data_IF_404531251684
#
_entry.id   IF_404531251684
#
_cell.length_a   1.000
_cell.length_b   1.000
_cell.length_c   1.000
_cell.angle_alpha   90.00
_cell.angle_beta   90.00
_cell.angle_gamma   90.00
#
_symmetry.space_group_name_H-M   'P 1'
#
loop_
_entity.id
_entity.type
_entity.pdbx_description
1 polymer ?
#
# COMPACT_ATOMS: atom_id res chain seq x y z
N UNK A 1 -42.23 -10.08 -85.93
CA UNK A 1 -42.74 -8.85 -85.46
C UNK A 1 -44.53 -9.53 -84.95
N UNK A 2 -45.51 -8.42 -85.11
CA UNK A 2 -46.27 -9.19 -83.88
C UNK A 2 -48.02 -9.15 -84.49
N UNK A 3 -48.48 -9.56 -84.00
CA UNK A 3 -50.13 -9.34 -83.84
C UNK A 3 -51.17 -10.49 -84.19
N UNK A 4 -51.92 -11.39 -83.26
CA UNK A 4 -53.08 -10.47 -82.70
C UNK A 4 -54.19 -10.16 -83.18
N UNK A 5 -55.40 -11.34 -82.97
CA UNK A 5 -56.78 -11.25 -82.64
C UNK A 5 -57.71 -10.17 -82.99
N UNK A 6 -59.21 -10.24 -82.77
CA UNK A 6 -60.03 -10.77 -82.25
C UNK A 6 -61.39 -12.03 -82.33
N UNK A 7 -61.83 -12.31 -81.30
CA UNK A 7 -63.75 -12.42 -81.27
C UNK A 7 -64.99 -12.68 -81.77
N UNK A 8 -65.71 -13.35 -81.86
CA UNK A 8 -66.64 -13.83 -80.62
C UNK A 8 -67.94 -14.46 -80.94
N UNK A 9 -68.97 -14.59 -79.48
CA UNK A 9 -70.51 -15.41 -79.54
C UNK A 9 -71.57 -14.40 -79.84
N UNK A 10 -73.10 -14.59 -79.75
CA UNK A 10 -73.73 -15.99 -79.02
C UNK A 10 -75.32 -16.40 -79.54
N UNK A 11 -75.85 -17.96 -79.47
CA UNK A 11 -76.99 -18.25 -78.61
C UNK A 11 -78.28 -18.15 -79.15
N UNK A 12 -78.87 -19.19 -78.96
CA UNK A 12 -80.59 -19.83 -78.83
C UNK A 12 -81.54 -19.53 -79.66
N UNK A 13 -82.84 -19.60 -79.49
CA UNK A 13 -83.72 -20.85 -77.96
C UNK A 13 -84.48 -22.13 -78.69
N UNK A 14 -85.68 -22.21 -78.12
CA UNK A 14 -86.86 -22.54 -78.08
C UNK A 14 -87.36 -24.66 -77.64
N UNK A 15 -88.96 -24.13 -77.36
CA UNK A 15 -89.89 -25.65 -77.22
C UNK A 15 -90.58 -25.75 -78.14
N UNK A 16 -91.71 -26.90 -77.67
CA UNK A 16 -92.12 -27.22 -76.20
C UNK A 16 -92.90 -29.14 -76.56
N UNK A 17 -93.52 -29.48 -75.34
CA UNK A 17 -93.72 -31.06 -75.54
C UNK A 17 -95.46 -30.82 -75.28
N UNK A 18 -96.36 -32.47 -75.15
CA UNK A 18 -97.34 -32.99 -74.76
C UNK A 18 -97.36 -34.46 -74.42
N UNK A 19 -97.64 -35.10 -73.46
CA UNK A 19 -98.35 -35.49 -72.18
C UNK A 19 -98.05 -36.78 -71.65
N UNK A 20 -99.19 -36.99 -70.20
CA UNK A 20 -99.98 -36.05 -69.45
C UNK A 20 -100.02 -36.45 -68.01
N UNK A 21 -100.74 -37.10 -67.15
CA UNK A 21 -100.50 -37.09 -65.81
C UNK A 21 -101.23 -38.57 -65.26
N UNK A 22 -101.59 -39.10 -64.27
CA UNK A 22 -101.01 -38.04 -62.67
C UNK A 22 -100.26 -39.05 -61.26
N UNK A 23 -98.67 -38.48 -61.14
CA UNK A 23 -98.98 -38.35 -59.91
C UNK A 23 -98.28 -39.76 -58.79
N UNK A 24 -97.94 -39.41 -57.64
CA UNK A 24 -97.29 -38.46 -56.69
C UNK A 24 -95.96 -38.69 -56.08
N UNK A 25 -95.49 -37.07 -55.75
CA UNK A 25 -94.05 -37.53 -54.60
C UNK A 25 -93.53 -36.44 -55.30
N UNK A 26 -92.49 -35.70 -54.50
CA UNK A 26 -91.93 -34.03 -54.66
C UNK A 26 -90.54 -34.26 -55.19
N UNK A 27 -90.00 -33.61 -55.99
CA UNK A 27 -88.63 -33.54 -56.34
C UNK A 27 -88.08 -32.15 -55.26
N UNK A 28 -87.22 -32.65 -53.83
CA UNK A 28 -86.45 -31.47 -53.41
C UNK A 28 -84.82 -32.14 -52.91
N UNK A 29 -84.43 -32.47 -53.88
CA UNK A 29 -82.47 -33.31 -53.10
C UNK A 29 -82.01 -31.84 -53.58
N UNK A 30 -81.07 -31.43 -52.45
CA UNK A 30 -79.62 -30.38 -52.53
C UNK A 30 -79.36 -30.68 -53.98
N UNK A 31 -78.29 -29.55 -54.77
CA UNK A 31 -77.55 -29.79 -55.27
C UNK A 31 -76.12 -30.74 -54.83
N UNK A 32 -75.40 -31.73 -55.99
CA UNK A 32 -74.38 -32.71 -55.13
C UNK A 32 -73.53 -31.75 -54.29
N UNK A 33 -72.78 -31.61 -53.36
CA UNK A 33 -71.78 -31.02 -53.00
C UNK A 33 -70.54 -31.24 -53.84
N UNK A 34 -70.33 -29.49 -54.36
CA UNK A 34 -68.64 -29.14 -54.86
C UNK A 34 -67.51 -30.36 -54.34
N UNK A 35 -67.41 -31.28 -55.16
CA UNK A 35 -66.61 -32.62 -54.48
C UNK A 35 -65.06 -31.69 -54.97
N UNK A 36 -63.97 -31.73 -53.78
CA UNK A 36 -63.00 -31.26 -53.49
C UNK A 36 -62.45 -32.11 -54.44
N UNK A 37 -60.92 -31.52 -54.88
CA UNK A 37 -59.91 -31.83 -56.28
C UNK A 37 -59.33 -32.78 -55.56
N UNK A 38 -59.45 -33.03 -54.13
CA UNK A 38 -58.44 -34.98 -53.00
C UNK A 38 -59.87 -35.76 -53.03
N UNK A 39 -61.29 -35.11 -52.90
CA UNK A 39 -62.34 -36.48 -53.23
C UNK A 39 -62.81 -36.79 -54.75
N UNK A 40 -62.34 -35.63 -55.85
CA UNK A 40 -62.09 -35.98 -57.38
C UNK A 40 -61.03 -37.56 -56.98
N UNK A 41 -60.18 -37.07 -56.71
CA UNK A 41 -58.58 -38.09 -56.76
C UNK A 41 -58.91 -39.48 -56.54
N UNK A 42 -59.69 -39.20 -55.27
CA UNK A 42 -60.07 -40.39 -54.39
C UNK A 42 -61.07 -41.13 -55.05
N UNK A 43 -62.19 -40.55 -56.12
CA UNK A 43 -63.14 -41.14 -56.77
C UNK A 43 -62.05 -42.06 -58.30
N UNK A 44 -61.43 -41.09 -58.20
CA UNK A 44 -60.60 -42.08 -59.71
C UNK A 44 -59.61 -43.08 -59.44
N UNK A 45 -59.22 -42.94 -58.00
CA UNK A 45 -58.45 -44.38 -57.63
C UNK A 45 -59.43 -45.41 -57.33
N UNK A 46 -61.00 -44.96 -56.80
CA UNK A 46 -61.67 -46.01 -56.81
C UNK A 46 -62.46 -46.55 -57.29
N UNK A 47 -62.30 -45.65 -59.08
CA UNK A 47 -62.21 -46.61 -60.25
C UNK A 47 -61.98 -47.17 -60.71
N UNK A 48 -60.46 -47.09 -60.36
CA UNK A 48 -59.06 -47.95 -61.13
C UNK A 48 -59.01 -49.36 -60.31
N UNK A 49 -59.33 -48.74 -58.68
CA UNK A 49 -59.34 -50.19 -57.95
C UNK A 49 -60.36 -51.11 -58.22
N UNK A 50 -61.60 -50.55 -58.57
CA UNK A 50 -62.83 -51.11 -59.29
C UNK A 50 -62.46 -51.46 -60.47
N UNK A 51 -61.92 -51.25 -61.38
CA UNK A 51 -61.28 -51.65 -62.54
C UNK A 51 -60.15 -52.73 -62.77
N UNK A 52 -59.21 -53.04 -61.64
CA UNK A 52 -58.53 -53.90 -60.86
C UNK A 52 -59.25 -54.84 -60.96
N UNK A 53 -60.01 -54.44 -59.67
CA UNK A 53 -60.75 -55.89 -59.16
C UNK A 53 -61.35 -56.57 -59.84
N UNK A 54 -62.21 -55.86 -61.25
CA UNK A 54 -62.75 -56.56 -62.74
C UNK A 54 -61.90 -57.03 -63.53
N UNK A 55 -60.64 -56.69 -63.52
CA UNK A 55 -59.69 -57.27 -64.52
C UNK A 55 -58.88 -58.79 -64.00
N UNK A 56 -59.27 -58.36 -62.23
CA UNK A 56 -58.36 -59.83 -61.43
C UNK A 56 -59.47 -60.97 -61.55
N UNK A 57 -60.56 -60.16 -61.73
CA UNK A 57 -61.83 -61.38 -61.33
C UNK A 57 -62.38 -61.54 -62.87
N UNK A 58 -61.71 -61.83 -64.27
CA UNK A 58 -61.55 -62.17 -65.36
C UNK A 58 -61.21 -63.21 -64.88
N UNK A 59 -61.75 -64.81 -65.77
CA UNK A 59 -60.74 -65.97 -65.70
C UNK A 59 -60.10 -66.07 -66.54
N UNK A 60 -59.22 -66.31 -66.08
CA UNK A 60 -57.43 -66.47 -66.96
C UNK A 60 -57.72 -67.06 -68.18
N UNK A 61 -57.38 -66.24 -69.32
CA UNK A 61 -57.35 -67.19 -70.41
C UNK A 61 -56.21 -68.57 -70.69
N UNK A 62 -56.86 -69.60 -71.03
CA UNK A 62 -56.19 -71.09 -70.82
C UNK A 62 -55.02 -70.56 -71.49
N UNK A 63 -53.67 -70.30 -70.73
CA UNK A 63 -52.52 -70.39 -71.33
C UNK A 63 -51.91 -71.43 -71.90
N UNK A 64 -51.51 -72.43 -73.25
CA UNK A 64 -50.97 -73.78 -73.15
C UNK A 64 -49.25 -73.73 -71.86
N UNK A 65 -49.42 -75.19 -71.43
CA UNK A 65 -48.93 -75.63 -70.23
C UNK A 65 -47.09 -75.70 -70.22
N UNK A 66 -46.50 -75.42 -71.99
CA UNK A 66 -45.33 -75.01 -71.95
C UNK A 66 -45.19 -73.21 -71.81
N UNK A 67 -46.29 -72.29 -72.25
CA UNK A 67 -45.77 -70.98 -71.98
C UNK A 67 -45.61 -70.75 -70.26
N UNK A 68 -46.76 -71.17 -69.42
CA UNK A 68 -46.37 -71.14 -67.71
C UNK A 68 -45.28 -71.92 -67.21
N UNK A 69 -44.28 -72.95 -68.43
CA UNK A 69 -43.05 -72.88 -67.90
C UNK A 69 -42.20 -72.47 -68.44
N UNK A 70 -41.90 -72.05 -69.52
CA UNK A 70 -41.28 -70.82 -69.81
C UNK A 70 -40.89 -69.54 -68.56
N UNK A 71 -42.00 -69.10 -68.91
CA UNK A 71 -42.33 -67.82 -68.27
C UNK A 71 -41.89 -67.62 -66.72
N UNK A 72 -42.37 -69.46 -65.86
CA UNK A 72 -41.79 -69.37 -64.45
C UNK A 72 -40.24 -69.65 -64.39
N UNK A 73 -39.58 -70.39 -65.63
CA UNK A 73 -37.79 -70.45 -65.93
C UNK A 73 -37.59 -68.96 -65.84
N UNK A 74 -38.00 -68.44 -66.85
CA UNK A 74 -37.45 -66.78 -67.15
C UNK A 74 -37.54 -65.95 -65.89
N UNK A 75 -38.67 -66.26 -64.87
CA UNK A 75 -38.46 -65.30 -63.66
C UNK A 75 -37.41 -65.83 -62.83
N UNK A 76 -37.85 -67.58 -62.76
CA UNK A 76 -36.60 -67.88 -61.82
C UNK A 76 -35.06 -67.54 -62.08
N UNK A 77 -35.18 -67.33 -63.78
CA UNK A 77 -33.59 -66.87 -63.53
C UNK A 77 -33.25 -65.56 -63.86
N UNK A 78 -34.41 -64.65 -63.99
CA UNK A 78 -34.38 -63.06 -63.14
C UNK A 78 -34.04 -62.66 -61.97
N UNK A 79 -34.94 -63.92 -61.23
CA UNK A 79 -34.25 -63.95 -59.84
C UNK A 79 -33.16 -64.53 -59.01
N UNK A 80 -32.74 -64.99 -60.10
CA UNK A 80 -31.23 -65.71 -59.86
C UNK A 80 -30.72 -64.37 -59.87
N UNK A 81 -30.33 -64.27 -61.21
CA UNK A 81 -29.25 -62.81 -61.92
C UNK A 81 -29.29 -61.49 -60.70
N UNK A 82 -30.60 -61.56 -60.51
CA UNK A 82 -30.69 -60.55 -59.25
C UNK A 82 -30.49 -60.84 -58.37
N UNK A 83 -29.99 -61.87 -57.54
CA UNK A 83 -29.48 -62.78 -56.14
C UNK A 83 -27.73 -62.29 -56.53
N UNK A 84 -27.87 -62.93 -57.55
CA UNK A 84 -26.22 -63.14 -58.07
C UNK A 84 -25.44 -61.61 -57.85
N UNK A 85 -26.23 -60.44 -58.69
CA UNK A 85 -26.20 -59.21 -58.43
C UNK A 85 -25.65 -58.49 -57.34
N UNK A 86 -26.86 -58.32 -56.42
CA UNK A 86 -27.05 -58.53 -54.94
C UNK A 86 -25.97 -58.45 -54.47
N UNK A 87 -25.69 -59.92 -54.59
CA UNK A 87 -24.45 -60.57 -53.77
C UNK A 87 -22.87 -60.22 -54.66
N UNK A 88 -23.23 -59.88 -55.90
CA UNK A 88 -21.58 -59.01 -56.20
C UNK A 88 -21.72 -57.87 -55.75
N UNK A 89 -22.57 -56.83 -55.57
CA UNK A 89 -22.71 -55.44 -55.02
C UNK A 89 -22.87 -55.29 -53.70
N UNK A 90 -23.33 -56.67 -52.77
CA UNK A 90 -22.68 -56.70 -51.27
C UNK A 90 -20.94 -56.72 -51.64
N UNK A 91 -20.72 -57.91 -52.07
CA UNK A 91 -19.28 -58.05 -51.97
C UNK A 91 -17.83 -56.93 -52.23
N UNK A 92 -18.61 -56.17 -53.17
CA UNK A 92 -18.10 -54.83 -53.66
C UNK A 92 -17.85 -53.34 -53.01
N UNK A 93 -19.47 -53.69 -52.31
CA UNK A 93 -19.57 -52.44 -50.82
C UNK A 93 -18.48 -53.18 -49.89
N UNK A 94 -18.22 -54.19 -49.40
CA UNK A 94 -17.64 -54.57 -48.28
C UNK A 94 -15.92 -54.65 -48.57
N UNK A 95 -15.72 -54.62 -49.84
CA UNK A 95 -14.37 -54.60 -50.50
C UNK A 95 -13.86 -53.08 -50.00
N UNK A 96 -15.02 -52.12 -50.54
CA UNK A 96 -15.10 -50.79 -50.34
C UNK A 96 -14.74 -50.43 -49.04
N UNK A 97 -15.64 -50.49 -48.24
CA UNK A 97 -15.73 -50.68 -46.42
C UNK A 97 -13.91 -50.81 -45.96
N UNK A 98 -13.66 -51.48 -46.78
CA UNK A 98 -12.74 -52.67 -45.61
C UNK A 98 -11.35 -51.19 -46.52
N UNK A 99 -11.37 -51.06 -47.72
CA UNK A 99 -10.04 -50.21 -48.12
C UNK A 99 -10.28 -48.94 -47.79
N UNK A 100 -11.59 -48.34 -47.32
CA UNK A 100 -11.94 -46.81 -46.95
C UNK A 100 -11.26 -46.92 -45.18
N UNK A 101 -11.88 -48.34 -44.31
CA UNK A 101 -11.10 -48.17 -42.93
C UNK A 101 -9.47 -48.53 -42.93
N UNK A 102 -9.16 -48.94 -44.00
CA UNK A 102 -7.40 -49.14 -44.11
C UNK A 102 -7.04 -47.59 -44.29
N UNK A 103 -7.93 -47.37 -45.04
CA UNK A 103 -7.23 -45.56 -46.04
C UNK A 103 -7.07 -44.29 -44.13
N UNK A 104 -8.21 -44.61 -43.54
CA UNK A 104 -8.48 -43.98 -42.48
C UNK A 104 -7.53 -44.32 -42.02
N UNK A 105 -7.33 -45.53 -40.99
CA UNK A 105 -6.34 -46.22 -39.94
C UNK A 105 -4.95 -45.35 -40.67
N UNK A 106 -4.32 -45.48 -42.43
CA UNK A 106 -3.23 -44.82 -43.10
C UNK A 106 -3.16 -43.16 -42.25
N UNK A 107 -4.23 -42.39 -42.60
CA UNK A 107 -3.98 -41.06 -42.48
C UNK A 107 -4.08 -40.87 -41.26
N UNK A 108 -4.52 -41.19 -40.00
CA UNK A 108 -4.69 -41.13 -38.46
C UNK A 108 -3.11 -41.58 -37.90
N UNK A 109 -2.73 -42.91 -38.41
CA UNK A 109 -1.40 -42.85 -38.49
C UNK A 109 -0.51 -41.92 -38.69
N UNK A 110 -0.59 -41.60 -39.62
CA UNK A 110 0.64 -40.32 -40.05
C UNK A 110 0.22 -39.14 -39.42
N UNK A 111 -1.07 -38.46 -39.38
CA UNK A 111 -1.32 -37.70 -38.17
C UNK A 111 -0.73 -37.45 -36.71
N UNK A 112 -0.84 -38.65 -36.50
CA UNK A 112 -0.15 -38.81 -35.11
C UNK A 112 1.33 -38.91 -35.22
N UNK A 113 2.07 -39.46 -36.12
CA UNK A 113 3.88 -39.02 -36.65
C UNK A 113 3.81 -37.69 -36.44
N UNK A 114 3.09 -37.21 -37.81
CA UNK A 114 3.18 -35.56 -37.93
C UNK A 114 3.31 -34.69 -36.50
N UNK A 115 2.29 -35.13 -35.51
CA UNK A 115 1.77 -34.01 -34.65
C UNK A 115 2.84 -34.84 -33.15
N UNK A 116 3.66 -36.16 -33.23
CA UNK A 116 4.60 -36.03 -32.44
C UNK A 116 5.86 -35.79 -32.65
N UNK A 117 6.13 -35.54 -34.24
CA UNK A 117 7.10 -35.07 -34.58
C UNK A 117 7.35 -33.47 -34.63
N UNK A 118 6.01 -32.62 -34.77
CA UNK A 118 6.42 -31.21 -34.53
C UNK A 118 5.94 -30.88 -32.89
N UNK A 119 5.30 -31.83 -31.99
CA UNK A 119 5.62 -31.46 -30.46
C UNK A 119 7.17 -31.60 -30.06
N UNK A 120 8.03 -32.96 -30.70
CA UNK A 120 9.37 -33.08 -30.27
C UNK A 120 10.12 -31.47 -30.98
N UNK A 121 10.17 -31.11 -32.12
CA UNK A 121 10.83 -29.62 -32.36
C UNK A 121 10.54 -28.69 -31.77
N UNK A 122 8.95 -28.53 -31.12
CA UNK A 122 8.73 -27.33 -30.09
C UNK A 122 9.25 -27.39 -28.79
N UNK A 123 9.20 -29.22 -28.35
CA UNK A 123 10.47 -28.70 -27.12
C UNK A 123 11.55 -28.56 -27.13
N UNK A 124 12.20 -29.00 -28.12
CA UNK A 124 13.65 -28.83 -28.64
C UNK A 124 13.77 -26.69 -28.63
N UNK A 125 12.78 -26.35 -29.44
CA UNK A 125 12.83 -25.03 -29.76
C UNK A 125 12.80 -24.31 -28.05
N UNK A 126 11.82 -24.80 -27.59
CA UNK A 126 11.78 -24.22 -26.04
C UNK A 126 13.04 -24.48 -24.77
N UNK A 127 13.50 -25.75 -24.51
CA UNK A 127 14.64 -25.83 -24.74
C UNK A 127 16.18 -24.98 -24.72
N UNK A 128 16.23 -24.59 -25.96
CA UNK A 128 16.83 -23.74 -26.29
C UNK A 128 16.67 -22.25 -26.36
N UNK A 129 15.27 -21.58 -26.31
CA UNK A 129 14.88 -20.51 -25.85
C UNK A 129 15.28 -20.49 -24.01
N UNK A 130 14.85 -21.56 -23.41
CA UNK A 130 15.40 -21.48 -21.86
C UNK A 130 16.70 -21.15 -21.63
N UNK A 131 17.92 -22.13 -22.85
CA UNK A 131 18.81 -22.16 -22.51
C UNK A 131 19.36 -20.76 -22.89
N UNK A 132 19.30 -20.25 -23.89
CA UNK A 132 19.74 -18.68 -23.95
C UNK A 132 18.72 -17.41 -23.14
N UNK A 133 17.89 -17.64 -22.55
CA UNK A 133 17.31 -16.85 -21.54
C UNK A 133 18.29 -16.92 -20.03
N UNK A 134 18.40 -18.20 -19.66
CA UNK A 134 19.72 -18.35 -18.86
C UNK A 134 20.88 -17.69 -18.42
N UNK A 135 21.29 -18.07 -19.98
CA UNK A 135 22.91 -17.52 -20.60
C UNK A 135 22.55 -15.84 -20.48
N UNK A 136 22.03 -14.64 -21.02
CA UNK A 136 21.73 -14.06 -20.86
C UNK A 136 21.23 -13.23 -19.03
N UNK A 137 20.44 -13.53 -18.77
CA UNK A 137 20.42 -13.66 -17.37
C UNK A 137 21.47 -13.44 -16.26
N UNK A 138 22.37 -14.63 -16.84
CA UNK A 138 23.65 -14.67 -16.08
C UNK A 138 24.79 -13.81 -16.56
N UNK A 139 24.38 -13.63 -17.73
CA UNK A 139 25.66 -12.03 -17.92
C UNK A 139 25.13 -11.09 -17.36
N UNK A 140 24.16 -10.50 -17.38
CA UNK A 140 23.24 -9.05 -16.84
C UNK A 140 23.40 -9.78 -15.85
N UNK A 141 23.01 -10.19 -14.70
CA UNK A 141 23.63 -10.71 -13.04
C UNK A 141 25.40 -10.18 -12.93
N UNK A 142 26.19 -11.01 -14.03
CA UNK A 142 27.57 -10.55 -13.54
C UNK A 142 28.03 -9.30 -13.70
N UNK A 143 27.61 -8.81 -14.78
CA UNK A 143 27.86 -7.01 -15.56
C UNK A 143 26.84 -6.39 -14.35
N UNK A 144 25.91 -6.65 -13.20
CA UNK A 144 25.18 -5.83 -12.23
C UNK A 144 25.96 -6.05 -11.39
N UNK A 145 26.18 -7.03 -10.68
CA UNK A 145 27.43 -7.47 -9.82
C UNK A 145 28.69 -6.49 -9.47
N UNK A 146 29.27 -6.57 -10.77
CA UNK A 146 30.53 -5.42 -11.14
C UNK A 146 30.06 -4.05 -11.46
N UNK A 147 29.31 -3.49 -11.73
CA UNK A 147 28.47 -1.95 -11.34
C UNK A 147 28.56 -2.09 -9.63
N UNK A 148 27.94 -2.86 -9.13
CA UNK A 148 27.61 -2.47 -7.85
C UNK A 148 28.69 -2.56 -6.88
N UNK A 149 30.18 -3.74 -7.18
CA UNK A 149 31.14 -3.60 -6.19
C UNK A 149 32.23 -2.57 -6.87
N UNK A 150 32.10 -2.26 -8.09
CA UNK A 150 32.82 -0.52 -8.25
C UNK A 150 32.34 0.48 -7.97
N UNK A 151 31.08 0.48 -7.45
CA UNK A 151 30.09 1.72 -6.72
C UNK A 151 30.46 1.94 -5.31
N UNK A 152 30.83 0.40 -4.63
CA UNK A 152 30.82 0.41 -3.57
C UNK A 152 32.42 0.28 -3.33
N UNK A 153 33.32 0.56 -4.14
CA UNK A 153 35.01 0.97 -4.08
C UNK A 153 34.85 2.25 -3.93
N UNK A 154 33.74 3.02 -4.96
CA UNK A 154 34.23 4.33 -5.01
C UNK A 154 33.42 4.96 -3.84
N UNK A 155 32.44 4.31 -3.16
CA UNK A 155 32.10 4.91 -2.01
C UNK A 155 32.72 4.67 -0.96
N UNK A 156 33.51 3.92 -0.57
CA UNK A 156 34.56 3.44 0.42
C UNK A 156 36.09 4.30 0.03
N UNK A 157 36.25 5.18 -1.13
CA UNK A 157 37.37 5.96 -1.35
C UNK A 157 37.05 7.35 -1.08
N UNK A 158 35.60 7.71 -1.03
CA UNK A 158 35.35 8.95 -0.83
C UNK A 158 34.67 9.11 0.68
N UNK A 159 34.32 8.06 1.45
CA UNK A 159 34.34 7.94 3.08
C UNK A 159 35.94 8.02 3.12
N UNK A 160 36.85 7.72 2.82
CA UNK A 160 38.40 7.58 2.90
C UNK A 160 38.95 9.04 3.26
N UNK A 161 38.41 9.58 1.80
CA UNK A 161 39.01 10.80 1.57
C UNK A 161 38.31 12.04 2.54
N UNK A 162 37.13 12.01 2.85
CA UNK A 162 36.46 12.30 4.23
C UNK A 162 36.78 12.48 5.30
N UNK A 163 37.38 11.45 5.82
CA UNK A 163 37.87 11.32 6.98
C UNK A 163 39.56 11.47 7.28
N UNK A 164 39.74 11.31 6.09
CA UNK A 164 41.49 12.18 5.78
C UNK A 164 40.71 13.89 6.18
N UNK A 165 39.80 15.05 5.90
CA UNK A 165 39.95 16.08 5.52
C UNK A 165 39.32 16.29 6.97
N UNK A 166 38.46 15.14 7.74
CA UNK A 166 38.24 15.71 9.17
C UNK A 166 39.19 15.31 10.11
N UNK A 167 40.08 14.42 9.96
CA UNK A 167 41.31 14.57 10.74
C UNK A 167 42.54 15.52 10.64
N UNK A 168 42.91 16.18 9.31
CA UNK A 168 43.21 17.24 9.42
C UNK A 168 42.72 18.41 9.69
N UNK A 169 41.39 19.19 9.42
CA UNK A 169 40.83 19.73 10.14
C UNK A 169 40.57 20.16 11.85
N UNK A 170 40.60 18.66 12.59
CA UNK A 170 40.35 18.24 13.84
C UNK A 170 41.90 18.87 14.37
N UNK A 171 42.97 18.85 13.58
CA UNK A 171 44.53 19.17 13.60
C UNK A 171 44.66 20.40 14.31
N UNK A 172 43.97 20.85 12.66
CA UNK A 172 44.02 22.46 12.74
C UNK A 172 42.98 23.05 13.94
N UNK A 173 42.06 22.59 14.56
CA UNK A 173 41.20 23.06 15.04
C UNK A 173 41.90 23.22 16.85
N UNK A 174 42.70 21.83 16.93
CA UNK A 174 43.85 21.68 18.18
C UNK A 174 44.75 22.55 18.16
N UNK A 175 45.49 22.95 16.78
CA UNK A 175 46.15 23.97 17.12
C UNK A 175 45.66 25.14 17.49
N UNK A 176 44.92 25.85 16.71
CA UNK A 176 44.31 26.81 16.90
C UNK A 176 43.36 26.85 18.59
N UNK A 177 42.95 26.33 18.89
CA UNK A 177 42.56 26.00 20.80
C UNK A 177 43.86 26.52 21.33
N UNK A 178 44.92 25.49 21.13
CA UNK A 178 46.32 26.13 22.32
C UNK A 178 46.37 27.38 22.07
N UNK A 179 46.76 27.48 20.93
CA UNK A 179 46.98 29.29 20.66
C UNK A 179 45.93 30.01 21.34
N UNK A 180 44.71 30.01 21.26
CA UNK A 180 43.65 30.94 22.10
C UNK A 180 44.29 30.69 23.77
N UNK A 181 44.67 29.36 24.51
CA UNK A 181 44.59 28.96 25.74
C UNK A 181 45.76 29.82 25.75
N UNK A 182 47.05 29.58 25.57
CA UNK A 182 48.11 30.51 25.45
C UNK A 182 48.25 31.85 25.62
N UNK A 183 47.42 32.41 24.71
CA UNK A 183 46.81 34.25 24.94
C UNK A 183 45.93 34.26 26.11
N UNK A 184 45.14 33.51 26.39
CA UNK A 184 44.45 33.69 27.60
C UNK A 184 45.35 33.47 28.98
N UNK A 185 46.29 32.82 28.69
CA UNK A 185 47.13 32.35 30.18
C UNK A 185 48.16 33.50 30.27
N UNK A 186 48.54 33.77 29.34
CA UNK A 186 48.57 35.62 29.22
C UNK A 186 48.09 36.74 29.55
N UNK A 187 47.18 36.52 29.22
CA UNK A 187 46.25 37.87 29.57
C UNK A 187 45.68 37.56 31.18
N UNK A 188 45.49 36.47 31.23
CA UNK A 188 45.26 36.02 32.87
C UNK A 188 46.58 36.51 33.78
N UNK A 189 47.78 36.37 33.37
CA UNK A 189 49.05 36.13 34.20
C UNK A 189 48.76 38.13 33.32
N UNK A 190 48.77 38.99 32.76
CA UNK A 190 48.81 40.67 32.84
C UNK A 190 47.69 40.86 34.02
N UNK A 191 46.73 40.53 33.53
CA UNK A 191 45.60 40.47 34.71
C UNK A 191 45.27 40.57 36.09
N UNK A 192 46.26 39.54 36.58
CA UNK A 192 46.42 38.96 37.68
C UNK A 192 47.86 39.92 38.42
N UNK A 193 48.48 40.56 37.64
CA UNK A 193 49.79 41.63 38.10
C UNK A 193 49.32 42.92 38.12
N UNK A 194 48.22 42.90 37.59
CA UNK A 194 47.00 44.31 37.55
C UNK A 194 45.82 44.32 38.87
N UNK A 195 45.40 42.91 38.79
CA UNK A 195 44.85 43.18 40.11
C UNK A 195 45.72 42.93 41.24
N UNK A 196 46.78 42.50 41.46
CA UNK A 196 47.33 42.54 42.59
C UNK A 196 48.17 43.87 43.15
N UNK A 197 47.59 44.75 41.87
CA UNK A 197 47.80 46.52 42.19
C UNK A 197 46.86 47.11 43.13
N UNK A 198 45.90 46.83 43.01
CA UNK A 198 44.44 46.96 43.49
C UNK A 198 44.87 46.92 45.08
N UNK A 199 44.14 47.79 45.96
CA UNK A 199 44.26 47.59 47.20
C UNK A 199 43.35 46.68 47.39
N UNK A 200 43.51 45.30 48.04
CA UNK A 200 42.60 44.06 48.92
C UNK A 200 41.16 44.75 49.06
N UNK A 201 39.71 43.97 48.65
CA UNK A 201 38.65 44.30 49.38
C UNK A 201 38.44 44.35 50.82
N UNK A 202 37.71 45.03 51.19
CA UNK A 202 37.60 44.77 52.93
C UNK A 202 36.99 43.01 52.80
N UNK A 203 37.62 42.29 54.08
CA UNK A 203 37.36 41.13 54.05
C UNK A 203 35.60 41.51 53.92
N UNK A 204 34.55 40.03 53.69
CA UNK A 204 33.59 39.78 53.94
C UNK A 204 33.08 39.88 55.34
N UNK A 205 31.78 40.45 55.62
CA UNK A 205 30.88 40.49 56.83
C UNK A 205 31.50 39.22 57.69
N UNK A 206 31.32 38.88 59.25
CA UNK A 206 31.97 37.89 59.51
C UNK A 206 30.14 37.24 59.50
N UNK A 207 30.40 35.35 59.37
CA UNK A 207 29.77 34.48 59.05
C UNK A 207 28.82 34.83 60.40
N UNK A 208 27.11 35.05 59.76
CA UNK A 208 26.08 35.86 60.89
C UNK A 208 25.21 34.16 60.48
N UNK A 209 24.78 33.44 61.13
CA UNK A 209 23.85 32.25 61.69
C UNK A 209 22.14 32.78 61.61
N UNK A 210 21.74 34.13 61.51
CA UNK A 210 20.48 34.11 61.57
C UNK A 210 19.71 34.77 59.99
N UNK A 211 20.92 34.70 59.20
CA UNK A 211 20.18 34.21 57.67
C UNK A 211 19.72 32.95 57.62
N UNK A 212 19.06 33.13 56.38
CA UNK A 212 18.19 31.95 55.55
C UNK A 212 19.60 31.09 54.63
N UNK A 213 20.45 30.82 55.64
CA UNK A 213 22.00 30.06 55.02
C UNK A 213 21.66 29.69 53.65
N UNK A 214 20.77 29.01 53.69
CA UNK A 214 20.26 27.84 52.22
C UNK A 214 20.96 28.40 51.12
N UNK A 215 20.98 29.77 50.79
CA UNK A 215 20.84 30.43 49.74
C UNK A 215 22.67 31.19 49.85
N UNK A 216 22.97 31.35 50.96
CA UNK A 216 24.13 32.11 51.04
C UNK A 216 25.35 32.60 49.61
N UNK A 217 25.75 31.71 49.42
CA UNK A 217 26.75 32.00 47.95
C UNK A 217 25.90 32.12 46.50
N UNK A 218 24.89 31.92 46.98
CA UNK A 218 23.65 33.11 45.55
C UNK A 218 23.85 34.32 46.20
N UNK A 219 23.30 34.55 47.36
CA UNK A 219 22.89 35.52 47.90
C UNK A 219 24.51 36.56 47.86
N UNK A 220 26.02 35.87 47.80
CA UNK A 220 26.57 37.29 47.79
C UNK A 220 26.54 37.54 46.46
N UNK A 221 26.37 36.39 45.39
CA UNK A 221 26.55 36.99 44.00
C UNK A 221 25.07 37.90 43.62
N UNK A 222 23.86 38.03 43.93
CA UNK A 222 22.82 38.62 44.33
C UNK A 222 22.80 40.30 45.05
N UNK A 223 23.61 40.33 46.14
CA UNK A 223 24.08 41.58 47.03
C UNK A 223 24.99 42.21 46.26
N UNK A 224 25.64 41.96 45.10
CA UNK A 224 26.89 42.48 45.14
C UNK A 224 27.16 42.83 43.25
N UNK A 225 27.72 43.97 43.11
CA UNK A 225 27.65 44.23 41.61
C UNK A 225 29.21 43.98 41.11
N UNK A 226 29.84 43.77 40.36
CA UNK A 226 31.14 43.47 39.70
C UNK A 226 31.20 44.24 38.52
N UNK A 227 32.63 44.28 37.83
CA UNK A 227 33.05 44.38 36.81
C UNK A 227 32.98 44.10 35.65
N UNK A 228 31.89 42.63 35.77
CA UNK A 228 31.76 41.95 34.42
C UNK A 228 29.81 41.55 34.76
N UNK A 229 29.14 42.83 35.86
CA UNK A 229 27.86 42.55 35.94
C UNK A 229 27.28 42.99 34.45
N UNK A 230 26.03 43.04 34.36
CA UNK A 230 25.20 43.64 32.92
C UNK A 230 24.86 45.22 33.72
N UNK A 231 25.16 46.12 32.77
CA UNK A 231 24.78 47.49 33.04
C UNK A 231 23.15 47.97 33.65
N UNK A 232 21.99 46.62 33.75
CA UNK A 232 20.97 46.73 33.76
C UNK A 232 20.24 45.80 35.03
N UNK A 233 21.93 45.39 35.87
CA UNK A 233 21.84 44.85 37.02
C UNK A 233 21.77 45.44 38.13
N UNK A 234 20.76 44.82 39.16
CA UNK A 234 20.04 45.50 40.46
C UNK A 234 20.20 44.43 41.45
N UNK A 235 21.21 45.06 42.53
CA UNK A 235 21.13 44.17 43.92
C UNK A 235 20.34 44.02 44.67
N UNK A 236 20.90 42.95 45.74
CA UNK A 236 19.62 42.95 46.71
C UNK A 236 18.67 42.46 46.62
N UNK A 237 17.53 42.89 47.35
CA UNK A 237 16.11 41.85 47.41
C UNK A 237 15.48 42.05 46.39
N UNK A 238 15.63 42.40 45.03
CA UNK A 238 14.94 42.60 43.91
C UNK A 238 15.19 41.88 43.40
N UNK A 239 16.37 41.25 43.10
CA UNK A 239 16.93 39.96 42.20
C UNK A 239 16.14 38.42 42.99
N UNK A 240 16.49 38.55 44.61
CA UNK A 240 16.30 37.31 45.15
C UNK A 240 14.34 36.94 45.35
N UNK A 241 13.43 38.20 45.13
CA UNK A 241 11.91 38.29 45.64
C UNK A 241 11.86 37.80 44.01
N UNK A 242 12.33 38.08 42.92
CA UNK A 242 12.20 37.57 41.30
C UNK A 242 12.35 35.94 41.24
N UNK A 243 13.80 35.81 42.05
CA UNK A 243 13.90 34.10 41.45
C UNK A 243 13.41 33.52 42.69
N UNK A 244 12.61 33.79 44.09
CA UNK A 244 11.96 32.86 44.97
C UNK A 244 10.72 32.95 44.75
N UNK A 245 10.07 34.32 44.37
CA UNK A 245 8.43 34.57 44.87
C UNK A 245 7.66 34.34 43.52
N UNK A 246 8.45 34.97 42.27
CA UNK A 246 7.80 35.11 41.21
C UNK A 246 8.17 34.49 39.65
N UNK A 247 9.11 33.96 39.68
CA UNK A 247 9.99 33.46 38.49
C UNK A 247 9.66 31.47 38.55
N UNK A 248 8.56 31.31 37.10
CA UNK A 248 8.39 30.12 36.81
C UNK A 248 9.63 29.92 35.84
N UNK A 249 9.58 28.64 36.39
CA UNK A 249 10.58 27.60 35.32
C UNK A 249 10.42 26.45 34.45
N UNK A 250 9.94 26.21 33.57
CA UNK A 250 9.52 24.82 33.03
C UNK A 250 11.21 24.36 32.83
N UNK A 251 11.04 23.01 32.94
CA UNK A 251 12.23 21.84 33.10
C UNK A 251 11.46 20.93 31.71
N UNK A 252 12.09 21.01 30.67
CA UNK A 252 11.25 19.36 29.78
C UNK A 252 12.45 18.82 29.79
N UNK A 253 11.80 17.01 30.17
CA UNK A 253 12.67 16.30 30.59
C UNK A 253 13.09 15.80 31.92
N UNK A 254 12.55 14.90 32.99
CA UNK A 254 13.44 14.82 33.51
C UNK A 254 14.85 13.74 33.66
N UNK A 255 14.68 13.13 32.87
CA UNK A 255 15.84 11.68 32.47
C UNK A 255 17.01 12.64 32.51
N UNK A 256 18.51 12.47 33.18
CA UNK A 256 20.19 12.08 33.09
C UNK A 256 19.97 13.85 33.23
N UNK A 257 20.44 14.54 31.99
CA UNK A 257 20.45 16.16 32.57
C UNK A 257 19.06 17.01 32.92
N UNK A 258 18.35 16.19 33.00
CA UNK A 258 16.64 17.13 33.28
C UNK A 258 16.68 16.60 34.78
N UNK A 259 17.27 15.67 35.29
CA UNK A 259 17.51 15.22 36.95
C UNK A 259 18.56 16.18 37.43
N UNK A 260 20.23 16.68 37.30
CA UNK A 260 20.85 17.64 37.25
C UNK A 260 20.13 19.20 36.95
N UNK A 261 19.10 19.74 36.37
CA UNK A 261 18.74 20.84 35.82
C UNK A 261 17.83 20.82 36.55
N UNK A 262 17.12 19.77 37.22
CA UNK A 262 16.08 20.19 38.38
C UNK A 262 16.55 20.20 39.81
N UNK A 263 17.81 19.54 39.98
CA UNK A 263 18.57 19.65 41.28
C UNK A 263 19.48 21.20 41.53
N UNK A 264 20.05 21.58 40.37
CA UNK A 264 20.95 22.78 40.53
C UNK A 264 19.95 24.20 40.33
N UNK A 265 18.59 23.85 39.59
CA UNK A 265 18.09 25.11 39.56
C UNK A 265 16.96 25.39 41.34
N UNK A 266 17.40 24.28 41.96
CA UNK A 266 16.25 24.17 42.94
C UNK A 266 17.75 24.98 44.19
N UNK A 267 19.06 24.16 43.71
CA UNK A 267 19.65 24.64 44.94
C UNK A 267 20.12 25.97 44.66
N UNK A 268 20.24 26.79 43.20
CA UNK A 268 20.17 27.87 42.97
C UNK A 268 19.11 29.33 43.35
N UNK A 269 17.87 28.69 44.27
CA UNK A 269 16.94 28.96 45.10
C UNK A 269 16.07 29.72 44.07
N UNK A 270 15.19 28.99 42.89
CA UNK A 270 14.29 29.17 42.53
C UNK A 270 12.53 28.25 42.44
N UNK A 271 11.94 29.06 43.29
CA UNK A 271 10.91 28.55 43.90
C UNK A 271 9.87 27.65 43.52
N UNK A 272 9.78 28.25 42.15
CA UNK A 272 8.28 27.61 41.40
C UNK A 272 9.00 26.94 39.84
N UNK A 273 9.33 25.64 40.33
CA UNK A 273 9.57 25.09 39.14
C UNK A 273 8.52 24.22 38.44
N UNK A 274 8.15 23.97 37.26
CA UNK A 274 7.61 23.08 36.55
C UNK A 274 8.30 22.13 36.20
N UNK A 275 8.07 20.45 35.83
CA UNK A 275 9.13 19.25 34.56
C UNK A 275 8.01 18.75 34.12
N UNK A 276 8.04 18.61 32.91
CA UNK A 276 7.46 17.43 31.82
C UNK A 276 8.52 16.37 31.74
N UNK A 277 7.78 15.49 31.68
CA UNK A 277 8.08 14.08 31.52
C UNK A 277 7.12 13.29 30.78
N UNK A 278 7.20 12.11 29.61
CA UNK A 278 6.55 11.44 28.97
C UNK A 278 6.75 10.31 29.55
N UNK A 279 8.32 9.86 30.38
CA UNK A 279 8.45 8.58 30.23
C UNK A 279 8.05 7.93 31.85
N UNK A 280 7.91 6.78 31.80
CA UNK A 280 8.25 5.84 33.42
C UNK A 280 9.98 5.95 33.60
N UNK A 281 9.94 5.35 34.90
CA UNK A 281 11.64 4.78 35.22
C UNK A 281 11.90 3.40 34.79
N UNK A 282 12.93 3.26 34.24
CA UNK A 282 13.31 2.17 33.66
C UNK A 282 15.21 1.40 34.67
N UNK A 283 15.16 0.26 34.43
CA UNK A 283 16.20 0.07 35.52
C UNK A 283 17.54 0.62 34.77
N UNK A 284 17.83 0.50 33.49
CA UNK A 284 18.76 1.06 32.91
C UNK A 284 18.79 2.89 33.06
N UNK A 285 18.30 3.74 33.91
CA UNK A 285 18.34 4.92 34.56
C UNK A 285 18.90 4.92 35.37
N UNK A 286 18.88 4.39 36.09
CA UNK A 286 19.77 3.94 37.62
C UNK A 286 20.69 4.41 37.98
N UNK A 287 21.84 4.05 36.57
CA UNK A 287 23.22 4.24 36.46
C UNK A 287 23.30 5.39 36.44
N UNK A 288 22.62 6.81 35.77
CA UNK A 288 23.17 8.24 35.48
C UNK A 288 21.76 9.03 36.23
N UNK A 289 20.33 8.57 36.96
CA UNK A 289 19.71 9.21 36.80
C UNK A 289 19.26 9.17 38.41
N UNK A 290 20.21 9.82 39.12
CA UNK A 290 19.99 10.07 40.34
C UNK A 290 19.21 10.38 41.39
N UNK A 291 17.94 10.99 40.64
CA UNK A 291 16.54 11.53 41.34
C UNK A 291 15.94 9.80 41.59
N UNK A 292 16.32 8.84 41.04
CA UNK A 292 15.52 7.99 41.17
C UNK A 292 15.64 6.65 41.75
N UNK A 293 14.97 5.37 42.33
CA UNK A 293 15.66 4.23 43.06
C UNK A 293 15.13 3.08 42.51
N UNK A 294 15.34 1.75 42.78
CA UNK A 294 14.88 0.51 42.70
C UNK A 294 13.29 0.64 42.71
N UNK A 295 13.12 0.68 43.98
CA UNK A 295 11.40 1.28 44.33
C UNK A 295 10.75 1.88 43.24
N UNK A 296 11.24 2.70 42.75
CA UNK A 296 10.50 3.83 41.54
C UNK A 296 10.68 3.21 40.27
N UNK A 297 10.85 2.01 39.94
CA UNK A 297 10.60 1.43 38.66
C UNK A 297 9.55 1.67 38.00
N UNK A 298 8.67 2.01 37.32
CA UNK A 298 7.52 1.95 36.42
C UNK A 298 6.90 3.01 36.80
N UNK A 299 7.43 4.26 37.96
CA UNK A 299 6.33 5.34 38.27
C UNK A 299 6.98 6.00 37.28
N UNK A 300 6.10 7.45 36.94
CA UNK A 300 6.28 8.30 36.27
C UNK A 300 7.57 8.99 36.39
N UNK A 301 8.38 9.31 35.56
CA UNK A 301 10.03 10.07 36.28
C UNK A 301 9.32 11.53 36.66
N UNK A 302 8.77 12.20 35.85
CA UNK A 302 8.12 13.88 36.06
C UNK A 302 7.86 13.87 37.91
N UNK A 303 7.08 12.94 38.20
CA UNK A 303 6.16 13.07 40.05
C UNK A 303 7.38 12.30 40.25
N UNK A 304 8.27 11.44 40.39
CA UNK A 304 9.29 10.59 41.58
C UNK A 304 10.29 12.08 41.83
N UNK A 305 10.70 12.49 39.98
CA UNK A 305 11.75 13.68 40.16
C UNK A 305 11.19 15.23 41.13
N UNK A 306 10.13 15.42 40.88
CA UNK A 306 9.61 16.24 42.18
C UNK A 306 9.31 15.87 43.16
N UNK A 307 8.59 15.07 43.35
CA UNK A 307 8.70 14.24 45.10
C UNK A 307 10.24 14.18 45.85
N UNK A 308 11.44 13.79 44.69
CA UNK A 308 12.48 14.24 45.23
C UNK A 308 13.03 15.18 45.42
N UNK A 309 13.07 16.22 44.97
CA UNK A 309 13.68 17.27 44.94
C UNK A 309 12.49 17.93 45.74
N UNK A 310 11.78 18.06 46.13
CA UNK A 310 10.72 18.85 47.37
C UNK A 310 11.12 18.16 48.68
N UNK A 311 11.52 17.03 49.02
CA UNK A 311 11.52 16.37 50.01
C UNK A 311 13.31 16.79 50.58
N UNK A 312 13.64 17.03 49.43
CA UNK A 312 15.63 17.31 49.96
C UNK A 312 15.81 18.92 49.63
N UNK A 313 14.90 19.58 48.83
CA UNK A 313 14.59 21.13 49.48
C UNK A 313 13.50 21.90 49.47
N UNK A 314 13.28 21.90 50.99
CA UNK A 314 11.38 21.74 51.28
C UNK A 314 11.19 23.62 50.65
N UNK A 315 12.04 24.21 50.76
CA UNK A 315 11.57 25.68 49.92
C UNK A 315 11.66 25.71 48.94
N UNK A 316 11.42 24.65 47.69
CA UNK A 316 11.18 24.71 46.07
C UNK A 316 9.49 23.70 46.30
N UNK A 317 8.60 24.24 45.46
CA UNK A 317 7.55 23.83 44.33
C UNK A 317 8.25 23.38 43.35
N UNK A 318 8.08 21.76 43.09
CA UNK A 318 8.18 21.83 41.57
C UNK A 318 7.03 20.50 41.34
N UNK A 319 5.96 21.47 40.47
CA UNK A 319 4.84 20.74 40.00
C UNK A 319 5.88 19.62 38.34
N UNK A 320 4.91 18.58 38.49
CA UNK A 320 4.93 17.44 37.77
C UNK A 320 3.88 17.63 36.87
N UNK A 321 3.93 17.04 35.30
CA UNK A 321 3.67 17.09 34.42
C UNK A 321 3.62 15.62 33.77
N UNK A 322 3.09 14.12 33.95
CA UNK A 322 3.10 12.87 33.24
C UNK A 322 2.58 13.19 31.73
N UNK A 323 3.53 13.69 31.19
CA UNK A 323 2.54 14.14 29.44
C UNK A 323 3.53 14.05 28.29
N UNK A 324 3.28 14.59 27.44
CA UNK A 324 4.07 15.07 26.46
C UNK A 324 4.37 16.19 26.48
N UNK A 325 5.34 17.21 25.53
CA UNK A 325 5.02 18.44 25.68
C UNK A 325 4.14 18.85 24.01
N UNK A 326 3.83 18.07 23.50
CA UNK A 326 2.62 18.24 22.57
C UNK A 326 1.00 18.13 23.44
N UNK A 327 1.31 17.36 24.10
CA UNK A 327 -0.25 17.72 25.02
C UNK A 327 -0.36 19.01 25.97
N UNK A 328 0.27 20.29 25.87
CA UNK A 328 0.20 21.45 26.59
C UNK A 328 -0.43 22.53 25.25
N UNK A 329 -0.99 23.48 25.93
CA UNK A 329 -1.01 24.80 25.13
C UNK A 329 -0.47 26.15 25.29
N UNK A 330 -0.43 26.78 23.94
CA UNK A 330 0.52 28.28 24.15
C UNK A 330 0.08 29.30 25.64
N UNK A 331 -1.14 28.54 25.69
CA UNK A 331 -1.40 29.64 27.22
C UNK A 331 -0.31 28.82 28.32
N UNK A 332 -0.58 27.51 28.04
CA UNK A 332 0.39 26.82 29.52
C UNK A 332 2.21 27.52 29.27
N UNK A 333 2.48 27.11 28.05
CA UNK A 333 3.80 28.04 27.66
C UNK A 333 4.20 29.45 28.24
N UNK A 334 3.05 30.17 28.05
CA UNK A 334 3.18 31.69 27.93
C UNK A 334 3.08 31.96 29.71
N UNK A 335 3.07 31.06 30.83
CA UNK A 335 2.74 31.10 32.11
C UNK A 335 4.10 31.42 32.58
N UNK A 336 5.48 30.61 31.63
CA UNK A 336 6.98 30.89 32.25
C UNK A 336 7.55 31.84 31.74
N UNK A 337 8.79 32.13 32.95
CA UNK A 337 9.94 33.44 32.42
C UNK A 337 11.05 32.65 31.91
N UNK A 338 11.24 31.57 32.05
CA UNK A 338 12.47 30.63 31.59
C UNK A 338 12.01 28.96 30.79
N UNK A 339 12.22 28.65 29.64
CA UNK A 339 12.28 27.06 29.23
C UNK A 339 13.79 26.40 29.16
N UNK A 340 13.92 25.41 29.71
CA UNK A 340 15.01 24.63 30.33
C UNK A 340 14.61 22.69 29.55
N UNK A 341 15.68 22.86 28.40
CA UNK A 341 15.30 21.10 27.73
C UNK A 341 16.63 20.70 28.16
N UNK A 342 16.37 19.01 28.72
CA UNK A 342 17.15 18.19 28.79
C UNK A 342 16.35 17.22 28.04
N UNK A 343 16.27 17.29 26.74
CA UNK A 343 15.44 16.42 25.84
C UNK A 343 16.55 15.54 24.93
N UNK A 344 16.18 14.49 24.72
CA UNK A 344 17.26 13.39 23.93
C UNK A 344 16.83 13.71 22.63
N UNK A 345 15.57 13.49 21.99
CA UNK A 345 15.37 13.85 20.49
C UNK A 345 15.21 14.83 20.06
N UNK A 346 15.57 14.79 18.47
CA UNK A 346 15.76 15.73 17.59
C UNK A 346 14.08 16.32 17.30
N UNK A 347 13.41 15.80 17.47
CA UNK A 347 11.95 16.08 16.96
C UNK A 347 11.31 17.06 18.07
N UNK A 348 11.50 16.58 19.17
CA UNK A 348 10.96 17.12 20.76
C UNK A 348 11.46 18.55 20.74
N UNK A 349 13.47 18.57 20.44
CA UNK A 349 13.72 19.90 20.43
C UNK A 349 13.80 20.87 19.58
N UNK A 350 13.08 20.26 18.57
CA UNK A 350 12.58 21.49 16.93
C UNK A 350 11.40 21.60 17.62
N UNK A 351 10.33 20.66 17.99
CA UNK A 351 9.07 20.91 18.50
C UNK A 351 8.67 22.58 19.25
N UNK A 352 9.62 22.09 20.31
CA UNK A 352 9.25 22.87 21.29
C UNK A 352 10.54 24.30 20.78
N UNK A 353 11.48 24.76 20.16
CA UNK A 353 11.89 25.71 19.50
C UNK A 353 10.53 26.40 18.68
N UNK A 354 10.11 25.39 18.02
CA UNK A 354 8.43 26.27 16.89
C UNK A 354 7.69 26.79 17.76
N UNK A 355 7.32 26.25 19.03
CA UNK A 355 5.98 26.71 19.85
C UNK A 355 6.66 27.94 20.41
N UNK A 356 7.48 27.85 21.12
CA UNK A 356 8.09 29.00 21.61
C UNK A 356 8.92 30.32 21.17
N UNK A 357 9.16 30.22 19.35
CA UNK A 357 9.53 31.06 18.47
C UNK A 357 7.92 31.83 17.85
N UNK A 358 6.60 31.22 17.84
CA UNK A 358 5.30 31.38 17.77
C UNK A 358 4.31 31.93 18.63
N UNK A 359 4.76 31.72 19.81
CA UNK A 359 4.50 32.58 20.96
C UNK A 359 4.79 34.04 20.73
N UNK A 360 6.00 34.62 19.82
CA UNK A 360 6.48 36.23 20.20
C UNK A 360 5.82 36.94 19.42
N UNK A 361 4.95 37.92 20.32
CA UNK A 361 4.10 39.07 20.18
C UNK A 361 5.28 40.23 19.94
N UNK A 362 5.67 40.85 19.24
CA UNK A 362 6.27 42.34 19.28
C UNK A 362 5.44 43.39 19.96
N UNK A 363 4.85 42.91 19.97
CA UNK A 363 3.86 44.39 21.02
C UNK A 363 3.87 43.83 22.68
N UNK A 364 4.19 42.70 22.75
CA UNK A 364 4.38 42.75 24.17
C UNK A 364 5.87 41.70 24.04
N UNK A 365 6.72 42.24 24.71
CA UNK A 365 8.06 42.03 25.55
C UNK A 365 8.23 40.47 26.40
N UNK A 366 7.00 40.14 27.17
CA UNK A 366 6.74 39.14 28.02
C UNK A 366 6.48 38.10 27.38
N UNK A 367 5.93 38.03 25.94
CA UNK A 367 5.59 36.62 25.17
C UNK A 367 6.93 35.68 24.82
N UNK A 368 8.04 36.89 24.85
CA UNK A 368 9.40 36.11 24.68
C UNK A 368 9.96 35.39 26.15
N UNK A 369 9.49 34.10 25.63
CA UNK A 369 10.37 33.15 26.51
C UNK A 369 11.56 32.34 26.41
N UNK A 370 13.01 32.90 26.78
CA UNK A 370 14.09 32.38 26.56
C UNK A 370 14.39 30.52 26.74
N UNK A 371 14.87 30.26 25.88
CA UNK A 371 15.28 29.01 25.63
C UNK A 371 16.68 28.24 25.65
N UNK A 372 16.98 27.59 26.86
CA UNK A 372 18.06 27.07 27.02
C UNK A 372 17.88 25.49 26.76
N UNK A 373 18.54 25.07 25.61
CA UNK A 373 18.57 23.73 25.28
C UNK A 373 19.87 22.92 25.32
N UNK A 374 19.86 21.98 26.08
CA UNK A 374 21.13 20.75 26.66
C UNK A 374 20.73 19.42 25.81
N UNK A 375 22.04 19.53 24.97
CA UNK A 375 21.89 17.77 24.67
C UNK A 375 23.52 17.14 25.12
N UNK A 376 23.52 15.71 25.14
CA UNK A 376 24.66 14.74 25.73
C UNK A 376 24.52 13.47 24.78
N UNK A 377 26.10 13.82 23.99
CA UNK A 377 26.10 11.71 22.93
C UNK A 377 27.18 11.29 23.86
N UNK A 378 27.05 10.62 24.48
CA UNK A 378 28.57 9.92 24.82
C UNK A 378 29.20 11.04 25.88
N UNK A 379 30.62 11.32 25.59
CA UNK A 379 31.38 11.86 26.43
C UNK A 379 31.51 13.59 25.85
N UNK A 380 30.57 13.47 24.52
CA UNK A 380 30.35 14.65 23.90
C UNK A 380 28.89 15.73 24.91
N UNK A 381 29.11 16.93 24.89
CA UNK A 381 27.79 17.63 25.54
C UNK A 381 27.91 19.33 24.75
N UNK A 382 26.44 19.53 24.02
CA UNK A 382 26.51 21.11 23.49
C UNK A 382 25.10 21.72 24.60
N UNK A 383 25.65 22.61 24.46
CA UNK A 383 24.41 23.87 25.33
C UNK A 383 24.20 25.01 24.21
N UNK A 384 23.02 25.46 24.29
CA UNK A 384 22.23 26.15 23.12
C UNK A 384 21.24 27.50 24.30
N UNK A 385 21.81 28.61 24.40
CA UNK A 385 21.23 29.39 24.46
C UNK A 385 20.22 29.85 23.26
N UNK A 386 19.26 30.20 23.64
CA UNK A 386 18.19 31.19 22.46
C UNK A 386 17.50 32.12 23.17
N UNK A 387 17.42 33.40 22.56
CA UNK A 387 16.57 34.44 22.46
C UNK A 387 15.87 34.00 21.55
N UNK A 388 14.81 34.57 21.04
CA UNK A 388 13.45 34.05 19.76
C UNK A 388 14.00 34.86 18.99
#
# INVERSE_FOLDING_TARGET
MTGRQPGNHPQYPYYPTQNSNPNPYPNRWPPPPQLTREQHLENQRRSEERRRRYQESLPAPHEPKQERKRQKELKQQQEKEERERKQQERQEQQKLEKQERQRQNQLKQQQEKEERQRKQQLEKQERQHQNQLKQQQAKEERQRKQQLEKQERQRQNQILQHQKQEQELEKQERQRQNQILQKQKQEQERLAREEARKPKPPPPPPYDKELDEHYYHVDQLLDRTGPLANSSFVTGAAPKDLMRKTCKILVIGAGGLGCEILQNLALLGFADIHVIDMDTIDISNLNRQFLFREQDIGQPKAEVAAKFIMARVPQVKVTPHYCKIQDKDDAFYMMFNLVVSGLDSVEARRWINATLVNLVNPENPESLKPLIDGGTEGMFMRLSFRRG
#
